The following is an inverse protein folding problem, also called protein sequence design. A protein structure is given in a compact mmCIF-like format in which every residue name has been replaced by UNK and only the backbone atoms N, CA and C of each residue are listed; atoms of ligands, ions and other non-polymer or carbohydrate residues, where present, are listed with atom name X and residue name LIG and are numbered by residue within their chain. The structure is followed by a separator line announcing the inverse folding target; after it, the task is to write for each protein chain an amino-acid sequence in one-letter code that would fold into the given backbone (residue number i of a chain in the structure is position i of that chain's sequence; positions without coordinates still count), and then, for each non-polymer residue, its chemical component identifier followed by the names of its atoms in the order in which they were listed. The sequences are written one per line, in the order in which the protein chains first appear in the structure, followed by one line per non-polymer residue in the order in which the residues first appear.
data_IF_707590406286
#
_entry.id   IF_707590406286
#
_cell.length_a   1.000
_cell.length_b   1.000
_cell.length_c   1.000
_cell.angle_alpha   90.00
_cell.angle_beta   90.00
_cell.angle_gamma   90.00
#
_symmetry.space_group_name_H-M   'P 1'
#
loop_
_entity.id
_entity.type
_entity.pdbx_description
1 polymer ?
#
# COMPACT_ATOMS: atom_id res chain seq x y z
N UNK A 1 -8.65 -6.17 -13.36
CA UNK A 1 -7.59 -6.40 -14.76
C UNK A 1 -6.81 -7.36 -13.91
N UNK A 2 -6.47 -8.74 -14.10
CA UNK A 2 -5.54 -9.23 -13.26
C UNK A 2 -3.86 -8.69 -13.86
N UNK A 3 -2.91 -8.98 -13.14
CA UNK A 3 -1.34 -8.63 -13.71
C UNK A 3 -1.31 -10.34 -14.26
N UNK A 4 -0.84 -10.16 -15.53
CA UNK A 4 -0.36 -11.13 -16.28
C UNK A 4 1.08 -11.65 -15.46
N UNK A 5 1.85 -10.90 -14.75
CA UNK A 5 2.72 -11.70 -13.69
C UNK A 5 3.28 -10.53 -12.44
N UNK A 6 4.00 -10.94 -11.57
CA UNK A 6 3.99 -10.28 -10.20
C UNK A 6 6.19 -10.81 -10.26
N UNK A 7 6.88 -10.10 -10.16
CA UNK A 7 8.07 -10.29 -9.48
C UNK A 7 7.99 -10.04 -8.41
N UNK A 8 8.33 -11.15 -7.31
CA UNK A 8 8.76 -10.72 -6.17
C UNK A 8 9.87 -10.60 -5.51
N UNK A 9 10.27 -9.56 -4.68
CA UNK A 9 11.27 -8.71 -4.12
C UNK A 9 12.31 -9.83 -4.20
N UNK A 10 12.15 -11.30 -3.75
CA UNK A 10 13.24 -12.45 -3.55
C UNK A 10 14.01 -12.69 -4.94
N UNK A 11 12.36 -12.97 -5.84
CA UNK A 11 13.27 -13.12 -7.77
C UNK A 11 14.12 -12.11 -7.93
N UNK A 12 13.50 -10.90 -7.66
CA UNK A 12 14.52 -9.52 -8.00
C UNK A 12 15.77 -9.01 -7.67
N UNK A 13 15.77 -9.81 -6.45
CA UNK A 13 16.96 -9.38 -5.63
C UNK A 13 17.82 -10.51 -6.08
N UNK A 14 17.50 -11.90 -6.08
CA UNK A 14 18.54 -12.75 -6.38
C UNK A 14 19.03 -12.26 -8.17
N UNK A 15 17.72 -12.11 -8.98
CA UNK A 15 18.25 -12.34 -10.44
C UNK A 15 19.26 -10.97 -10.59
N UNK A 16 19.13 -10.11 -9.56
CA UNK A 16 20.59 -8.83 -9.72
C UNK A 16 21.51 -8.96 -9.42
N UNK A 17 21.64 -9.86 -8.41
CA UNK A 17 23.04 -10.06 -7.72
C UNK A 17 24.09 -10.67 -8.50
N UNK A 18 25.34 -10.09 -8.24
CA UNK A 18 26.67 -10.94 -9.26
C UNK A 18 26.83 -12.24 -8.90
N UNK A 19 27.55 -12.71 -9.75
CA UNK A 19 28.04 -14.01 -10.03
C UNK A 19 28.77 -14.41 -8.57
N UNK A 20 28.64 -15.61 -7.70
CA UNK A 20 29.04 -15.86 -6.49
C UNK A 20 29.24 -15.41 -5.26
N UNK A 21 27.81 -15.02 -5.65
CA UNK A 21 27.01 -14.20 -3.89
C UNK A 21 26.35 -15.74 -3.44
N UNK A 22 26.52 -16.57 -2.78
CA UNK A 22 25.67 -17.11 -1.50
C UNK A 22 24.50 -16.54 -1.31
N UNK A 23 23.31 -17.40 -1.59
CA UNK A 23 21.75 -17.02 -1.07
C UNK A 23 21.32 -17.99 -0.34
N UNK A 24 21.14 -17.39 1.66
CA UNK A 24 20.54 -18.01 1.85
C UNK A 24 18.90 -17.43 2.43
N UNK A 25 17.66 -18.22 2.41
CA UNK A 25 16.62 -17.49 2.22
C UNK A 25 15.81 -18.10 3.80
N UNK A 26 14.73 -17.27 4.33
CA UNK A 26 14.23 -17.66 5.49
C UNK A 26 12.79 -16.91 5.71
N UNK A 27 11.54 -17.12 5.76
CA UNK A 27 10.65 -16.46 6.21
C UNK A 27 10.36 -15.99 7.19
N UNK A 28 10.64 -16.29 8.17
CA UNK A 28 11.08 -15.51 9.16
C UNK A 28 9.69 -15.93 10.00
N UNK A 29 8.49 -14.63 9.20
CA UNK A 29 7.31 -14.87 10.00
C UNK A 29 6.34 -14.35 9.09
N UNK A 30 5.11 -14.83 9.28
CA UNK A 30 4.01 -14.57 8.50
C UNK A 30 3.49 -13.03 8.93
N UNK A 31 3.53 -12.14 7.75
CA UNK A 31 2.99 -10.82 8.03
C UNK A 31 1.94 -10.49 7.54
N UNK A 32 0.55 -11.73 7.86
CA UNK A 32 -0.65 -11.75 6.35
C UNK A 32 -1.83 -11.77 8.05
N UNK A 33 -2.73 -10.57 7.50
CA UNK A 33 -3.74 -10.96 7.87
C UNK A 33 -4.89 -11.57 7.53
N UNK A 34 -5.03 -12.57 6.56
CA UNK A 34 -5.55 -13.70 5.88
C UNK A 34 -4.61 -14.68 5.43
N UNK A 35 -5.07 -15.97 5.68
CA UNK A 35 -3.93 -16.85 5.15
C UNK A 35 -3.99 -16.53 3.58
N UNK A 36 -2.74 -17.02 3.58
CA UNK A 36 -2.09 -17.23 1.77
C UNK A 36 -2.99 -17.57 0.24
N UNK A 37 -2.91 -17.68 -0.45
CA UNK A 37 -3.31 -18.18 -1.68
C UNK A 37 -3.21 -19.13 -2.13
N UNK A 38 -4.06 -20.35 -1.42
CA UNK A 38 -4.26 -21.79 -2.15
C UNK A 38 -3.94 -21.95 -3.65
N UNK A 39 -4.30 -21.37 -4.24
CA UNK A 39 -4.60 -21.87 -5.60
C UNK A 39 -3.56 -21.44 -7.08
N UNK A 40 -2.58 -21.28 -5.92
CA UNK A 40 -0.89 -21.74 -6.86
C UNK A 40 -0.42 -23.30 -6.33
N UNK A 41 -0.78 -23.60 -5.44
CA UNK A 41 -0.71 -24.99 -4.96
C UNK A 41 -1.91 -26.30 -4.91
N UNK A 42 -3.04 -25.72 -5.90
CA UNK A 42 -3.91 -26.32 -6.11
C UNK A 42 -4.34 -26.95 -8.09
N UNK A 43 -4.78 -27.85 -7.59
CA UNK A 43 -4.57 -28.40 -9.13
C UNK A 43 -6.41 -29.23 -9.48
N UNK A 44 -6.71 -29.03 -10.40
CA UNK A 44 -8.24 -29.79 -10.84
C UNK A 44 -7.84 -31.01 -11.27
N UNK A 45 -8.82 -31.75 -10.93
CA UNK A 45 -8.88 -33.18 -11.14
C UNK A 45 -8.38 -33.41 -12.55
N UNK A 46 -8.06 -32.74 -13.54
CA UNK A 46 -7.46 -33.02 -14.74
C UNK A 46 -6.35 -32.45 -14.91
N UNK A 47 -5.02 -31.96 -13.70
CA UNK A 47 -3.87 -31.27 -13.63
C UNK A 47 -3.86 -30.25 -13.76
N UNK A 48 -4.81 -29.30 -14.41
CA UNK A 48 -4.44 -28.06 -14.64
C UNK A 48 -4.72 -27.45 -13.17
N UNK A 49 -3.76 -26.21 -12.98
CA UNK A 49 -3.81 -25.18 -11.84
C UNK A 49 -5.24 -24.73 -11.43
N UNK A 50 -5.25 -24.15 -9.91
CA UNK A 50 -6.76 -24.20 -9.72
C UNK A 50 -7.91 -25.08 -8.95
N UNK A 51 -9.30 -24.86 -9.06
CA UNK A 51 -10.21 -25.11 -8.58
C UNK A 51 -11.09 -25.49 -9.97
N UNK A 52 -12.18 -26.32 -9.52
CA UNK A 52 -13.49 -26.60 -10.35
C UNK A 52 -14.22 -26.24 -9.62
N UNK A 53 -15.25 -25.25 -9.82
CA UNK A 53 -17.01 -24.91 -9.05
C UNK A 53 -17.53 -25.21 -9.79
N UNK A 54 -18.71 -25.46 -9.46
CA UNK A 54 -19.73 -26.17 -9.89
C UNK A 54 -20.90 -25.28 -9.30
N UNK A 55 -21.90 -25.35 -9.74
CA UNK A 55 -23.06 -24.27 -9.84
C UNK A 55 -24.10 -24.92 -10.21
N UNK A 56 -24.85 -25.28 -8.78
CA UNK A 56 -26.01 -25.72 -8.99
C UNK A 56 -26.95 -24.46 -8.01
N UNK A 57 -28.34 -24.47 -9.20
CA UNK A 57 -29.50 -23.60 -8.71
C UNK A 57 -30.38 -24.40 -7.86
N UNK A 58 -31.24 -23.54 -6.95
CA UNK A 58 -32.14 -24.44 -6.05
C UNK A 58 -34.10 -24.35 -6.41
N UNK A 59 -34.63 -25.19 -6.61
CA UNK A 59 -35.97 -24.80 -6.84
C UNK A 59 -36.91 -24.42 -5.47
N UNK A 60 -36.43 -25.08 -5.13
CA UNK A 60 -36.45 -24.20 -3.14
C UNK A 60 -35.57 -24.25 -1.93
N UNK A 61 -35.81 -23.32 -0.98
CA UNK A 61 -34.26 -23.37 -0.12
C UNK A 61 -33.41 -24.77 0.11
N UNK A 62 -34.00 -25.37 0.05
CA UNK A 62 -33.26 -26.90 0.86
C UNK A 62 -33.42 -28.00 -0.38
N UNK A 63 -33.42 -27.54 -1.79
CA UNK A 63 -34.33 -29.00 -2.86
C UNK A 63 -32.99 -27.94 -3.89
N UNK A 64 -31.80 -28.54 -3.81
CA UNK A 64 -30.70 -28.39 -4.55
C UNK A 64 -31.00 -29.57 -5.83
N UNK A 65 -30.90 -28.60 -7.30
CA UNK A 65 -31.43 -29.42 -8.47
C UNK A 65 -29.98 -30.12 -8.95
N UNK A 66 -29.54 -31.43 -8.92
CA UNK A 66 -28.48 -32.10 -9.02
C UNK A 66 -27.64 -31.86 -10.05
N UNK A 67 -28.31 -31.34 -11.16
CA UNK A 67 -27.34 -31.15 -12.48
C UNK A 67 -26.51 -29.89 -11.90
N UNK A 68 -25.29 -29.37 -12.58
CA UNK A 68 -24.93 -28.13 -11.98
C UNK A 68 -25.12 -27.29 -13.45
N UNK A 69 -25.77 -26.00 -13.07
CA UNK A 69 -26.21 -25.25 -14.46
C UNK A 69 -24.51 -24.71 -15.47
N UNK A 70 -23.43 -24.88 -14.25
CA UNK A 70 -22.54 -24.17 -14.79
C UNK A 70 -21.32 -24.68 -14.40
N UNK A 71 -20.20 -25.06 -14.73
CA UNK A 71 -18.62 -25.53 -14.25
C UNK A 71 -17.54 -24.24 -14.53
N UNK A 72 -17.10 -23.53 -13.69
CA UNK A 72 -16.24 -22.32 -13.90
C UNK A 72 -14.75 -23.25 -13.37
N UNK A 73 -13.85 -22.76 -13.77
CA UNK A 73 -12.05 -23.03 -13.27
C UNK A 73 -11.20 -21.92 -12.69
N UNK A 74 -11.76 -21.61 -11.15
CA UNK A 74 -10.82 -20.50 -10.50
C UNK A 74 -9.73 -20.97 -10.00
N UNK A 75 -9.21 -19.82 -10.11
CA UNK A 75 -7.49 -19.86 -9.75
C UNK A 75 -7.01 -18.81 -8.96
N UNK A 76 -8.32 -17.97 -8.02
CA UNK A 76 -8.04 -17.19 -7.20
C UNK A 76 -8.53 -17.33 -6.16
N UNK A 77 -7.98 -17.06 -4.58
CA UNK A 77 -8.27 -17.13 -3.46
C UNK A 77 -9.35 -16.52 -2.51
N UNK A 78 -9.45 -15.31 -3.33
CA UNK A 78 -10.95 -14.07 -3.36
C UNK A 78 -11.95 -14.78 -4.34
N UNK A 79 -13.15 -15.44 -3.80
CA UNK A 79 -13.91 -16.16 -5.31
C UNK A 79 -15.60 -15.08 -5.25
N UNK A 80 -15.31 -14.23 -6.32
CA UNK A 80 -16.28 -12.91 -6.17
C UNK A 80 -16.85 -13.80 -7.37
N UNK A 81 -18.63 -14.35 -6.69
CA UNK A 81 -19.62 -14.56 -7.98
C UNK A 81 -20.31 -13.56 -8.33
N UNK A 82 -20.18 -12.59 -7.50
CA UNK A 82 -20.95 -11.57 -8.03
C UNK A 82 -20.91 -10.54 -9.41
N UNK A 83 -19.43 -10.69 -9.62
CA UNK A 83 -19.01 -10.40 -11.29
C UNK A 83 -19.10 -11.45 -12.18
N UNK A 84 -19.66 -12.62 -11.98
CA UNK A 84 -19.93 -13.32 -12.80
C UNK A 84 -21.36 -13.25 -12.92
N UNK A 85 -22.16 -12.69 -14.33
CA UNK A 85 -23.55 -12.21 -14.13
C UNK A 85 -24.02 -13.78 -14.76
N UNK A 86 -25.03 -14.69 -13.58
CA UNK A 86 -25.29 -15.41 -14.05
C UNK A 86 -26.72 -15.83 -14.41
N UNK A 87 -26.65 -15.42 -15.50
CA UNK A 87 -28.55 -14.67 -16.36
C UNK A 87 -29.06 -16.06 -16.30
N UNK A 88 -28.21 -17.73 -15.89
CA UNK A 88 -29.11 -18.76 -16.01
C UNK A 88 -28.82 -19.67 -14.85
N UNK A 89 -28.70 -18.64 -13.92
CA UNK A 89 -28.56 -19.35 -12.38
C UNK A 89 -29.93 -18.81 -11.79
N UNK A 90 -31.02 -19.35 -11.00
CA UNK A 90 -32.10 -18.82 -10.36
C UNK A 90 -31.66 -18.16 -9.20
N UNK A 91 -32.02 -17.45 -8.39
CA UNK A 91 -31.97 -16.42 -6.81
C UNK A 91 -31.81 -17.49 -6.17
N UNK A 92 -31.49 -18.68 -5.73
CA UNK A 92 -31.29 -19.45 -4.54
C UNK A 92 -30.08 -20.70 -5.83
N UNK A 93 -28.93 -20.48 -5.37
CA UNK A 93 -27.81 -21.26 -5.88
C UNK A 93 -26.88 -22.00 -4.76
N UNK A 94 -26.12 -23.44 -4.99
CA UNK A 94 -25.21 -23.56 -4.08
C UNK A 94 -23.47 -23.48 -5.08
N UNK A 95 -22.60 -23.12 -4.89
CA UNK A 95 -21.29 -23.40 -5.61
C UNK A 95 -20.40 -24.37 -4.63
N UNK A 96 -19.72 -25.66 -5.48
CA UNK A 96 -19.17 -26.15 -5.16
C UNK A 96 -17.74 -25.97 -5.62
N UNK A 97 -16.73 -26.11 -4.48
CA UNK A 97 -14.74 -26.00 -4.79
C UNK A 97 -14.50 -27.61 -4.76
N UNK A 98 -13.79 -27.66 -5.96
CA UNK A 98 -13.51 -29.02 -5.85
C UNK A 98 -11.99 -28.67 -6.28
N UNK A 99 -10.64 -29.15 -5.31
CA UNK A 99 -9.37 -29.10 -6.12
C UNK A 99 -8.61 -30.28 -5.38
N UNK A 100 -7.36 -30.38 -5.78
CA UNK A 100 -6.31 -31.02 -4.85
C UNK A 100 -5.32 -30.80 -4.43
N UNK A 101 -4.76 -30.31 -3.11
CA UNK A 101 -3.24 -29.86 -2.95
C UNK A 101 -2.43 -30.62 -3.71
N UNK A 102 -1.56 -30.02 -4.20
CA UNK A 102 -0.25 -30.50 -4.85
C UNK A 102 0.55 -31.09 -3.34
N UNK A 103 1.07 -32.38 -4.24
CA UNK A 103 1.49 -33.25 -2.88
C UNK A 103 3.31 -32.27 -1.89
N UNK A 104 3.33 -32.57 -0.85
CA UNK A 104 4.20 -31.92 -0.37
C UNK A 104 5.56 -32.69 -0.15
N UNK A 105 6.74 -32.09 0.00
CA UNK A 105 7.78 -33.17 0.04
C UNK A 105 8.02 -33.50 1.48
N UNK A 106 7.48 -32.86 2.11
CA UNK A 106 7.70 -33.14 3.88
C UNK A 106 6.13 -33.12 4.40
N UNK A 107 6.26 -33.51 5.81
CA UNK A 107 4.98 -33.95 6.44
C UNK A 107 5.04 -32.47 6.63
N UNK A 108 3.75 -31.91 6.69
CA UNK A 108 3.46 -30.62 7.14
C UNK A 108 1.94 -29.89 7.91
N UNK A 109 2.40 -29.37 8.73
CA UNK A 109 1.02 -28.87 9.61
C UNK A 109 0.74 -27.74 8.57
N UNK A 110 -0.57 -27.91 8.16
CA UNK A 110 -1.02 -26.55 7.00
C UNK A 110 -2.43 -25.94 8.25
N UNK A 111 -2.51 -24.69 7.66
CA UNK A 111 -3.79 -24.03 8.60
C UNK A 111 -4.47 -23.71 7.50
N UNK A 112 -6.07 -23.98 7.24
CA UNK A 112 -6.75 -23.19 6.25
C UNK A 112 -7.57 -22.19 6.79
N UNK A 113 -7.79 -21.01 5.97
CA UNK A 113 -8.95 -20.14 6.57
C UNK A 113 -9.94 -19.69 5.80
N UNK A 114 -11.20 -20.02 6.08
CA UNK A 114 -12.59 -19.51 5.31
C UNK A 114 -13.82 -18.03 5.67
N UNK A 115 -13.24 -17.74 4.86
CA UNK A 115 -14.52 -16.49 5.16
C UNK A 115 -15.48 -16.28 3.96
N UNK A 116 -16.47 -16.32 4.46
CA UNK A 116 -17.94 -15.97 3.49
C UNK A 116 -18.61 -14.46 3.24
N UNK A 117 -19.37 -14.04 4.51
CA UNK A 117 -19.94 -12.98 4.75
C UNK A 117 -20.41 -12.21 5.88
N UNK A 118 -19.69 -11.08 5.89
CA UNK A 118 -19.13 -9.79 7.08
C UNK A 118 -17.91 -9.00 7.08
N UNK A 119 -16.71 -8.55 7.60
CA UNK A 119 -15.57 -7.72 7.42
C UNK A 119 -14.50 -7.57 6.16
N UNK A 120 -14.57 -9.22 5.71
CA UNK A 120 -13.87 -9.28 4.41
C UNK A 120 -14.52 -8.60 2.88
N UNK A 121 -14.33 -8.90 1.94
CA UNK A 121 -15.06 -8.68 0.84
C UNK A 121 -15.44 -6.98 0.42
N UNK A 122 -15.19 -6.22 1.01
CA UNK A 122 -15.29 -4.90 0.77
C UNK A 122 -16.21 -4.58 2.00
N UNK A 123 -16.16 -5.00 3.04
CA UNK A 123 -16.82 -5.43 4.65
C UNK A 123 -18.32 -5.79 4.06
N UNK A 124 -18.38 -7.22 3.17
CA UNK A 124 -19.26 -7.93 3.32
C UNK A 124 -18.96 -9.50 3.74
N UNK A 125 -17.78 -10.02 4.01
CA UNK A 125 -17.19 -11.17 4.57
C UNK A 125 -16.71 -11.83 5.50
N UNK A 126 -17.27 -12.34 5.88
CA UNK A 126 -17.41 -13.38 7.84
C UNK A 126 -15.66 -13.06 8.25
N UNK A 127 -15.45 -12.70 9.68
CA UNK A 127 -14.09 -13.17 10.31
C UNK A 127 -13.53 -14.38 9.75
N UNK A 128 -12.69 -14.51 9.25
CA UNK A 128 -11.66 -15.70 8.97
C UNK A 128 -11.99 -16.71 10.16
N UNK A 129 -12.36 -17.87 9.61
CA UNK A 129 -12.15 -19.16 10.59
C UNK A 129 -11.51 -19.81 9.95
N UNK A 130 -10.64 -20.71 11.16
CA UNK A 130 -9.26 -21.28 10.82
C UNK A 130 -9.58 -22.96 11.24
N UNK A 131 -8.83 -23.85 10.27
CA UNK A 131 -8.43 -24.92 10.89
C UNK A 131 -7.19 -25.86 10.65
N UNK A 132 -6.59 -26.52 11.32
CA UNK A 132 -5.21 -26.94 11.02
C UNK A 132 -5.05 -28.76 10.90
N UNK A 133 -4.43 -29.19 9.86
CA UNK A 133 -4.45 -30.10 9.35
C UNK A 133 -3.10 -30.67 9.37
N UNK A 134 -3.05 -32.00 9.58
CA UNK A 134 -1.07 -32.41 9.48
C UNK A 134 -1.47 -33.35 8.20
N UNK A 135 -0.77 -32.61 6.77
CA UNK A 135 -0.78 -33.05 5.40
C UNK A 135 0.60 -33.77 5.58
N UNK A 136 0.38 -35.22 4.64
CA UNK A 136 1.48 -35.84 4.60
C UNK A 136 2.19 -36.03 3.17
N UNK A 137 3.62 -36.08 3.10
CA UNK A 137 4.62 -35.68 2.48
C UNK A 137 4.32 -36.79 0.80
N UNK A 138 4.23 -36.73 0.13
CA UNK A 138 4.02 -37.12 -1.34
C UNK A 138 2.21 -37.44 -1.58
N UNK A 139 1.41 -37.15 -0.45
CA UNK A 139 0.06 -37.40 -0.76
C UNK A 139 -0.75 -35.92 -1.46
N UNK A 140 -1.48 -36.07 -2.24
CA UNK A 140 -2.58 -35.29 -3.02
C UNK A 140 -4.02 -35.33 -1.69
N UNK A 141 -3.86 -33.84 -1.33
CA UNK A 141 -5.23 -34.47 -0.20
C UNK A 141 -6.60 -32.80 -1.33
N UNK A 142 -7.74 -34.01 -1.41
CA UNK A 142 -8.56 -33.17 -1.73
C UNK A 142 -9.39 -32.46 -0.78
N UNK A 143 -9.67 -31.22 -1.51
CA UNK A 143 -10.33 -30.15 -0.58
C UNK A 143 -11.84 -30.11 -1.62
N UNK A 144 -12.45 -30.11 -0.42
CA UNK A 144 -14.12 -29.58 -0.85
C UNK A 144 -14.57 -28.38 0.10
N UNK A 145 -15.51 -26.76 -0.56
CA UNK A 145 -16.16 -26.10 -0.13
C UNK A 145 -17.25 -26.16 -1.11
N UNK A 146 -18.33 -26.29 -0.14
CA UNK A 146 -19.66 -25.91 -0.32
C UNK A 146 -19.94 -24.33 0.04
N UNK A 147 -20.56 -23.50 -0.73
CA UNK A 147 -21.14 -22.11 -0.41
C UNK A 147 -22.76 -22.27 -0.54
N UNK A 148 -23.38 -21.74 -0.02
CA UNK A 148 -24.86 -21.49 -0.05
C UNK A 148 -24.95 -19.93 -0.42
N UNK A 149 -25.79 -19.31 -1.02
CA UNK A 149 -26.09 -17.89 -0.78
C UNK A 149 -27.43 -17.58 -0.31
N UNK A 150 -27.91 -18.65 0.19
CA UNK A 150 -29.06 -18.60 1.24
C UNK A 150 -28.42 -18.45 2.78
N UNK A 151 -28.96 -18.19 4.16
CA UNK A 151 -29.01 -18.27 5.30
C UNK A 151 -29.22 -19.90 6.01
N UNK A 152 -27.97 -19.85 6.67
CA UNK A 152 -28.31 -21.61 7.32
C UNK A 152 -30.01 -21.59 7.86
N UNK A 153 -30.30 -22.46 8.41
CA UNK A 153 -32.07 -22.10 9.35
C UNK A 153 -30.78 -21.69 10.76
N UNK A 154 -32.13 -21.43 10.62
CA UNK A 154 -32.01 -20.76 12.42
C UNK A 154 -33.21 -20.76 13.28
N UNK A 155 -33.48 -21.62 14.44
CA UNK A 155 -34.90 -21.77 14.57
C UNK A 155 -35.62 -20.89 15.08
N UNK A 156 -36.83 -20.29 14.43
CA UNK A 156 -38.00 -19.20 14.55
C UNK A 156 -37.60 -18.54 13.65
N UNK A 157 -36.86 -18.59 12.74
CA UNK A 157 -37.25 -17.61 11.74
C UNK A 157 -38.02 -17.53 10.67
N UNK A 158 -38.86 -16.79 10.43
CA UNK A 158 -39.61 -16.96 9.18
C UNK A 158 -39.41 -15.96 7.75
N UNK A 159 -38.13 -15.56 7.26
CA UNK A 159 -37.85 -15.12 6.12
C UNK A 159 -36.71 -14.55 5.67
N UNK A 160 -36.21 -15.54 4.93
CA UNK A 160 -34.99 -15.65 4.57
C UNK A 160 -34.37 -14.38 3.97
N UNK A 161 -32.95 -14.38 4.25
CA UNK A 161 -32.31 -13.17 3.76
C UNK A 161 -31.11 -13.78 2.50
N UNK A 162 -31.23 -13.43 1.02
CA UNK A 162 -30.64 -13.79 0.49
C UNK A 162 -29.15 -12.53 0.50
N UNK A 163 -27.45 -13.80 0.12
CA UNK A 163 -26.87 -12.80 -0.42
C UNK A 163 -26.99 -12.24 -1.47
N UNK A 164 -27.57 -10.86 -1.50
CA UNK A 164 -27.94 -10.41 -2.77
C UNK A 164 -26.67 -9.52 -3.76
N UNK A 165 -25.64 -8.95 -2.26
CA UNK A 165 -24.42 -8.12 -2.77
C UNK A 165 -23.39 -9.28 -2.49
N UNK A 166 -22.52 -9.00 -3.92
CA UNK A 166 -21.35 -9.76 -2.69
C UNK A 166 -21.41 -11.30 -2.99
N UNK A 167 -21.94 -12.57 -3.07
CA UNK A 167 -21.82 -13.56 -2.81
C UNK A 167 -20.38 -14.26 -3.56
N UNK A 168 -20.27 -14.93 -2.24
CA UNK A 168 -18.63 -15.39 -2.54
C UNK A 168 -17.80 -15.83 -0.90
N UNK A 169 -16.73 -16.19 -1.27
CA UNK A 169 -15.92 -16.87 -0.24
C UNK A 169 -14.59 -16.90 -0.58
N UNK A 170 -13.86 -16.66 0.53
CA UNK A 170 -12.23 -17.03 0.01
C UNK A 170 -11.95 -18.11 1.18
N UNK A 171 -11.05 -19.05 0.30
CA UNK A 171 -10.48 -20.18 0.74
C UNK A 171 -8.81 -19.63 0.70
N UNK A 172 -8.11 -19.69 2.12
CA UNK A 172 -6.90 -19.02 2.25
C UNK A 172 -6.30 -19.92 3.04
N UNK A 173 -4.81 -20.40 3.25
CA UNK A 173 -4.13 -21.21 3.99
C UNK A 173 -2.65 -21.64 3.59
N UNK A 174 -2.10 -21.93 4.49
CA UNK A 174 -0.50 -21.37 4.74
C UNK A 174 -0.02 -22.62 5.77
N UNK A 175 1.45 -22.83 5.42
CA UNK A 175 2.34 -24.35 6.64
C UNK A 175 2.00 -23.10 7.48
N UNK A 176 2.16 -23.94 8.86
CA UNK A 176 2.61 -23.12 9.95
C UNK A 176 4.02 -23.01 10.27
N UNK A 177 3.98 -22.11 10.84
CA UNK A 177 5.28 -21.94 10.57
C UNK A 177 5.84 -22.32 12.06
N UNK A 178 7.34 -22.93 11.96
CA UNK A 178 7.62 -23.32 13.83
C UNK A 178 7.93 -21.78 14.84
N UNK A 179 7.73 -22.34 16.07
CA UNK A 179 7.82 -20.68 16.99
C UNK A 179 8.42 -20.26 16.99
N UNK A 180 10.24 -21.18 16.89
CA UNK A 180 11.33 -20.51 16.62
C UNK A 180 11.80 -20.05 15.52
N UNK A 181 10.70 -19.69 14.49
CA UNK A 181 10.92 -19.36 13.09
C UNK A 181 11.61 -17.96 13.09
N UNK A 182 11.42 -17.13 14.03
CA UNK A 182 11.82 -15.37 14.06
C UNK A 182 13.81 -15.73 14.57
N UNK A 183 14.06 -16.75 15.58
CA UNK A 183 15.13 -16.97 15.92
C UNK A 183 16.02 -17.52 14.58
N UNK A 184 15.54 -18.58 13.95
CA UNK A 184 16.34 -19.37 12.83
C UNK A 184 16.61 -18.44 11.84
N UNK A 185 15.78 -17.93 11.52
CA UNK A 185 15.73 -16.71 10.36
C UNK A 185 17.45 -15.58 11.14
N UNK A 186 17.01 -15.22 12.73
CA UNK A 186 17.96 -14.08 13.03
C UNK A 186 19.60 -14.89 12.58
N UNK A 187 19.42 -16.37 13.25
CA UNK A 187 20.48 -17.11 12.90
C UNK A 187 21.23 -17.16 11.94
N UNK A 188 20.78 -17.17 11.13
CA UNK A 188 20.73 -16.91 9.51
C UNK A 188 21.60 -15.33 8.80
N UNK A 189 20.97 -14.36 9.65
CA UNK A 189 21.13 -13.17 9.54
C UNK A 189 22.55 -13.29 10.20
N UNK A 190 23.16 -13.49 10.89
CA UNK A 190 23.89 -13.26 11.66
C UNK A 190 25.41 -14.03 10.95
N UNK A 191 25.17 -14.94 10.07
CA UNK A 191 26.14 -15.83 9.33
C UNK A 191 26.38 -15.07 7.53
N UNK A 192 25.92 -14.49 8.01
CA UNK A 192 26.07 -13.29 6.40
C UNK A 192 26.38 -11.67 6.72
N UNK A 193 26.71 -11.90 5.40
CA UNK A 193 27.74 -10.26 5.25
C UNK A 193 26.69 -9.05 5.14
N UNK A 194 25.44 -9.38 4.69
CA UNK A 194 24.00 -8.70 4.33
C UNK A 194 22.81 -9.50 4.52
N UNK A 195 21.81 -8.43 5.45
CA UNK A 195 20.54 -9.19 5.88
C UNK A 195 19.69 -8.57 4.62
N UNK A 196 18.89 -8.38 4.06
CA UNK A 196 17.95 -7.63 3.30
C UNK A 196 16.62 -8.15 4.16
N UNK A 197 16.04 -7.84 4.85
CA UNK A 197 14.73 -7.85 5.29
C UNK A 197 13.01 -7.25 5.04
N UNK A 198 12.59 -7.98 3.96
CA UNK A 198 11.50 -7.57 3.80
C UNK A 198 10.17 -7.66 4.32
N UNK A 199 9.88 -6.78 4.76
CA UNK A 199 8.51 -7.07 5.40
C UNK A 199 7.59 -5.75 4.56
N UNK A 200 6.17 -5.71 5.72
CA UNK A 200 5.48 -4.97 4.59
C UNK A 200 4.09 -4.86 5.39
N UNK A 201 2.90 -4.30 4.35
CA UNK A 201 1.45 -4.78 4.61
C UNK A 201 1.27 -5.30 3.32
N UNK A 202 -0.05 -6.38 3.13
CA UNK A 202 -0.52 -6.09 1.56
C UNK A 202 -1.82 -5.86 1.29
N UNK A 203 -2.49 -6.45 0.07
CA UNK A 203 -4.23 -5.94 -0.02
C UNK A 203 -4.87 -6.64 0.76
N UNK A 204 -4.71 -7.21 1.56
CA UNK A 204 -5.64 -7.78 2.86
C UNK A 204 -5.67 -6.90 4.05
N UNK A 205 -4.65 -5.80 4.16
CA UNK A 205 -4.62 -4.88 5.53
C UNK A 205 -4.77 -3.65 5.02
N UNK A 206 -4.80 -3.14 3.68
CA UNK A 206 -4.91 -1.57 2.63
C UNK A 206 -6.24 -1.78 1.62
N UNK A 207 -7.32 -2.17 1.88
CA UNK A 207 -7.99 -2.70 0.95
C UNK A 207 -9.80 -1.79 1.02
N UNK A 208 -10.23 -1.66 -0.35
CA UNK A 208 -11.36 -0.71 -0.05
C UNK A 208 -12.68 -1.52 0.87
N UNK A 209 -13.43 -0.76 1.62
CA UNK A 209 -14.63 -1.40 2.16
C UNK A 209 -14.21 -0.98 3.72
N UNK A 210 -13.04 -0.90 4.46
CA UNK A 210 -12.53 -0.36 5.75
C UNK A 210 -10.99 0.17 5.91
N UNK A 211 -10.91 0.62 6.70
CA UNK A 211 -9.87 1.33 7.74
C UNK A 211 -8.64 0.47 8.30
N UNK A 212 -7.58 0.53 8.33
CA UNK A 212 -6.86 -0.06 9.17
C UNK A 212 -7.40 0.84 10.74
N UNK A 213 -7.18 -0.26 11.52
CA UNK A 213 -7.04 0.80 12.84
C UNK A 213 -5.84 0.71 13.89
N UNK A 214 -5.03 0.09 13.12
CA UNK A 214 -3.54 0.96 13.70
C UNK A 214 -2.70 0.74 12.39
N UNK A 215 -1.43 1.48 12.97
CA UNK A 215 0.10 1.76 12.46
C UNK A 215 0.71 0.46 11.86
N UNK A 216 0.66 -0.53 13.12
CA UNK A 216 1.39 -0.74 13.00
C UNK A 216 1.76 -2.33 12.40
N UNK A 217 3.17 -3.07 12.11
CA UNK A 217 3.40 -3.93 11.35
C UNK A 217 2.91 -5.14 11.52
N UNK A 218 1.98 -6.25 10.67
CA UNK A 218 1.31 -7.52 11.36
C UNK A 218 2.41 -8.91 11.78
N UNK A 219 1.57 -8.85 13.05
CA UNK A 219 1.91 -10.44 13.78
C UNK A 219 3.53 -10.20 14.50
N UNK A 220 4.48 -10.97 14.26
CA UNK A 220 5.43 -10.61 15.22
C UNK A 220 6.70 -9.54 14.18
N UNK A 221 6.61 -9.12 13.09
CA UNK A 221 7.42 -8.19 12.16
C UNK A 221 7.71 -7.32 13.02
N UNK A 222 7.55 -6.71 13.82
CA UNK A 222 7.95 -5.64 14.48
C UNK A 222 9.36 -6.02 15.77
N UNK A 223 9.52 -7.43 15.79
CA UNK A 223 10.58 -8.16 16.59
C UNK A 223 11.89 -7.79 15.84
N UNK A 224 11.74 -7.81 14.94
CA UNK A 224 13.44 -7.84 14.08
C UNK A 224 13.18 -7.40 12.36
N UNK A 225 13.11 -6.14 12.23
CA UNK A 225 13.12 -5.82 10.92
C UNK A 225 14.18 -4.59 10.41
N UNK A 226 14.53 -4.66 9.54
CA UNK A 226 15.40 -3.56 8.48
C UNK A 226 14.42 -2.85 7.36
N UNK A 227 13.60 -3.65 6.63
CA UNK A 227 13.13 -2.84 5.20
C UNK A 227 11.38 -3.21 5.44
N UNK A 228 10.75 -2.41 5.00
CA UNK A 228 8.95 -2.17 4.56
C UNK A 228 8.47 -1.67 3.28
N UNK A 229 7.58 -2.53 3.17
CA UNK A 229 6.96 -2.23 1.86
C UNK A 229 5.30 -2.24 2.03
N UNK A 230 4.71 -1.11 2.42
CA UNK A 230 3.41 -0.50 2.73
C UNK A 230 2.84 0.44 2.11
N UNK A 231 1.98 0.77 1.29
CA UNK A 231 0.66 1.49 0.77
C UNK A 231 0.60 2.81 1.20
N UNK A 232 0.50 2.98 2.78
CA UNK A 232 0.51 4.29 3.37
C UNK A 232 1.52 3.98 5.09
N UNK A 233 1.52 4.93 5.41
CA UNK A 233 2.27 4.47 6.95
C UNK A 233 1.80 4.01 7.85
N UNK A 234 3.22 3.41 8.17
CA UNK A 234 3.36 2.15 9.54
C UNK A 234 4.48 2.97 10.30
N UNK A 235 4.17 2.36 11.42
CA UNK A 235 5.04 2.61 12.90
C UNK A 235 6.39 1.58 12.71
N UNK A 236 7.30 2.54 12.86
CA UNK A 236 9.04 1.40 12.82
C UNK A 236 9.66 2.21 13.65
N UNK A 237 8.92 1.40 15.16
CA UNK A 237 9.60 1.35 16.29
C UNK A 237 11.31 0.93 16.39
N UNK A 238 11.91 0.58 15.35
CA UNK A 238 13.22 -0.83 15.04
C UNK A 238 14.02 0.94 14.11
N UNK A 239 13.50 1.61 13.85
CA UNK A 239 13.75 2.92 12.85
C UNK A 239 15.29 2.77 12.79
N UNK A 240 15.61 3.56 14.17
CA UNK A 240 17.26 3.87 15.13
C UNK A 240 18.28 1.87 15.08
N UNK A 241 17.92 1.47 14.47
CA UNK A 241 18.84 0.16 14.91
C UNK A 241 19.21 -0.36 13.45
N UNK A 242 18.76 -0.18 12.06
CA UNK A 242 18.80 -0.54 10.74
C UNK A 242 19.88 0.51 10.44
N UNK A 243 20.71 -0.14 9.36
CA UNK A 243 21.68 0.67 8.65
C UNK A 243 20.92 1.63 7.26
N UNK A 244 19.98 0.84 6.63
CA UNK A 244 19.23 1.80 5.69
C UNK A 244 17.60 1.04 6.21
N UNK A 245 16.58 2.13 5.09
CA UNK A 245 15.55 1.71 4.72
C UNK A 245 15.00 2.33 3.33
N UNK A 246 14.33 1.19 2.71
CA UNK A 246 13.94 1.47 1.44
C UNK A 246 12.23 1.22 1.58
N UNK A 247 11.86 2.98 1.37
CA UNK A 247 9.91 2.71 1.31
C UNK A 247 9.77 2.09 0.05
N UNK A 248 9.13 1.04 -0.27
CA UNK A 248 8.85 0.64 -1.71
C UNK A 248 7.42 0.78 -2.33
N UNK A 249 6.13 1.04 -1.31
CA UNK A 249 5.12 1.03 -1.92
C UNK A 249 4.72 -0.18 -2.79
N UNK A 250 3.70 -0.58 -3.18
CA UNK A 250 3.16 -1.12 -4.35
C UNK A 250 3.72 -1.40 -5.60
N UNK A 251 4.42 -1.42 -6.11
CA UNK A 251 4.70 -1.47 -7.61
C UNK A 251 4.24 -2.07 -8.58
N UNK A 252 3.35 -2.88 -8.48
CA UNK A 252 2.75 -3.49 -9.50
C UNK A 252 3.59 -4.82 -9.97
N UNK A 253 3.66 -4.92 -11.16
CA UNK A 253 4.49 -6.84 -11.60
C UNK A 253 5.82 -6.50 -11.69
N UNK A 254 6.08 -5.24 -11.65
CA UNK A 254 7.88 -4.98 -11.68
C UNK A 254 8.32 -5.17 -10.29
N UNK A 255 7.78 -5.02 -9.11
CA UNK A 255 8.20 -5.21 -8.08
C UNK A 255 9.05 -5.24 -7.51
N UNK A 256 9.86 -6.85 -7.47
CA UNK A 256 11.39 -7.12 -7.86
C UNK A 256 11.89 -6.62 -8.21
N UNK A 257 12.00 -6.00 -9.74
CA UNK A 257 13.31 -6.15 -10.36
C UNK A 257 13.89 -4.46 -10.44
N UNK A 258 12.10 -3.60 -9.69
CA UNK A 258 12.39 -2.55 -9.30
C UNK A 258 12.83 -2.05 -8.23
N UNK A 259 12.40 -3.02 -7.06
CA UNK A 259 13.61 -2.82 -5.44
C UNK A 259 15.08 -3.54 -6.16
N UNK A 260 15.56 -4.30 -6.45
CA UNK A 260 16.62 -4.51 -7.05
C UNK A 260 17.58 -3.53 -7.30
N UNK A 261 17.20 -2.96 -8.66
CA UNK A 261 17.69 -2.22 -9.16
C UNK A 261 17.98 -0.67 -8.35
N UNK A 262 17.36 -0.21 -7.75
CA UNK A 262 17.71 0.58 -6.78
C UNK A 262 18.63 -0.26 -5.75
N UNK A 263 18.09 -1.08 -4.40
CA UNK A 263 19.09 -1.95 -3.68
C UNK A 263 20.69 -2.17 -4.38
N UNK A 264 20.76 -2.52 -5.85
CA UNK A 264 22.27 -2.35 -6.28
C UNK A 264 22.64 -1.38 -7.04
N UNK A 265 22.12 0.15 -7.04
CA UNK A 265 22.58 1.78 -8.00
C UNK A 265 22.28 1.18 -9.31
N UNK A 266 21.77 0.48 -9.96
CA UNK A 266 21.30 0.67 -11.25
C UNK A 266 20.39 1.80 -11.76
N UNK A 267 19.88 2.12 -10.53
CA UNK A 267 18.62 3.21 -10.50
C UNK A 267 19.17 3.77 -9.02
N UNK A 268 19.84 5.11 -9.61
CA UNK A 268 19.83 6.29 -7.95
C UNK A 268 18.15 6.72 -7.66
N UNK A 269 18.15 6.47 -6.31
CA UNK A 269 16.77 6.72 -6.17
C UNK A 269 16.48 8.34 -5.71
N UNK A 270 15.28 8.51 -6.44
CA UNK A 270 15.18 10.21 -6.36
C UNK A 270 13.69 9.77 -5.92
N UNK A 271 12.44 9.16 -5.17
CA UNK A 271 11.52 9.17 -5.19
C UNK A 271 11.57 10.37 -3.55
N UNK A 272 10.36 10.90 -3.01
CA UNK A 272 10.23 12.23 -1.99
C UNK A 272 8.30 11.24 -1.33
N UNK A 273 8.94 11.55 -0.19
CA UNK A 273 7.69 10.94 0.40
C UNK A 273 5.97 11.32 0.15
N UNK A 274 5.28 10.74 -0.27
CA UNK A 274 3.88 11.56 -0.82
C UNK A 274 2.79 11.78 0.30
N UNK A 275 3.40 11.44 1.42
CA UNK A 275 2.43 11.40 3.01
C UNK A 275 3.63 11.60 4.11
N UNK A 276 3.03 12.10 5.15
CA UNK A 276 3.86 11.77 6.71
C UNK A 276 3.22 10.77 6.96
N UNK A 277 4.78 9.89 7.82
CA UNK A 277 5.11 8.98 8.68
C UNK A 277 5.41 9.64 9.92
N UNK A 278 3.58 9.19 10.67
CA UNK A 278 3.70 9.57 12.13
C UNK A 278 4.70 8.64 12.77
N UNK A 279 4.95 9.29 14.17
CA UNK A 279 5.89 7.90 14.86
C UNK A 279 4.55 7.08 15.88
N UNK A 280 3.52 7.51 15.79
CA UNK A 280 2.79 6.83 16.55
C UNK A 280 1.16 7.18 16.04
N UNK A 281 0.40 6.40 16.17
CA UNK A 281 -1.08 6.92 15.72
C UNK A 281 -1.50 7.91 16.05
N UNK A 282 -1.36 8.12 17.84
CA UNK A 282 -2.11 9.29 18.40
C UNK A 282 -1.67 10.78 17.63
N UNK A 283 -0.37 10.98 16.66
CA UNK A 283 0.46 11.57 16.26
C UNK A 283 -0.70 11.90 14.88
N UNK A 284 -1.51 11.12 14.38
CA UNK A 284 -2.43 11.39 13.34
C UNK A 284 -3.04 12.69 13.68
N UNK A 285 -3.31 13.76 12.72
CA UNK A 285 -4.21 14.57 13.03
C UNK A 285 -5.75 14.68 13.24
N UNK A 286 -6.20 13.33 12.73
CA UNK A 286 -8.03 12.79 12.69
C UNK A 286 -7.76 11.77 13.90
N UNK A 287 -7.08 11.61 14.45
CA UNK A 287 -6.99 10.59 15.66
C UNK A 287 -7.57 11.23 16.87
N UNK A 288 -8.33 9.68 17.13
CA UNK A 288 -9.51 10.02 17.44
C UNK A 288 -10.95 10.58 16.98
N UNK A 289 -11.40 10.70 15.75
CA UNK A 289 -11.72 11.51 14.64
C UNK A 289 -12.68 10.77 13.37
N UNK A 290 -11.80 9.80 13.08
CA UNK A 290 -11.28 8.75 11.95
C UNK A 290 -13.31 8.26 11.88
N UNK A 291 -13.42 7.57 12.86
CA UNK A 291 -14.78 6.59 12.51
C UNK A 291 -15.88 7.58 13.03
N UNK A 292 -17.12 7.19 11.97
CA UNK A 292 -18.08 7.87 11.91
C UNK A 292 -18.96 7.94 13.44
N UNK A 293 -19.53 8.97 13.70
CA UNK A 293 -19.81 9.11 14.77
C UNK A 293 -21.41 9.86 14.53
N UNK A 294 -22.63 8.57 14.54
CA UNK A 294 -24.19 8.86 14.10
C UNK A 294 -24.13 8.89 12.46
N UNK A 295 -23.32 8.28 11.97
CA UNK A 295 -22.72 8.58 10.81
C UNK A 295 -22.11 10.28 9.97
N UNK A 296 -21.30 10.69 11.12
CA UNK A 296 -20.88 11.65 10.58
C UNK A 296 -19.82 12.05 11.17
N UNK A 297 -18.62 11.90 10.17
CA UNK A 297 -17.04 12.55 10.59
C UNK A 297 -17.01 13.45 10.59
N UNK A 298 -16.28 13.81 11.55
CA UNK A 298 -15.69 15.77 11.64
C UNK A 298 -14.60 15.64 11.65
N UNK A 299 -14.15 16.49 10.22
CA UNK A 299 -12.84 17.20 10.31
C UNK A 299 -12.47 18.46 10.78
N UNK A 300 -12.50 18.05 12.41
CA UNK A 300 -11.92 18.42 13.48
C UNK A 300 -10.58 19.39 13.67
N UNK A 301 -9.80 18.86 12.59
CA UNK A 301 -8.44 19.04 12.66
C UNK A 301 -8.05 20.46 11.75
N UNK A 302 -9.13 20.57 11.25
CA UNK A 302 -9.29 22.08 10.30
C UNK A 302 -7.65 22.31 10.01
N UNK A 303 -8.24 23.49 9.14
CA UNK A 303 -6.77 23.55 8.01
C UNK A 303 -6.06 24.54 8.59
N UNK A 304 -6.45 25.46 9.98
CA UNK A 304 -5.83 26.67 10.36
C UNK A 304 -5.05 26.02 11.47
N UNK A 305 -5.87 24.52 12.11
CA UNK A 305 -5.31 23.94 13.29
C UNK A 305 -3.96 22.56 12.88
N UNK A 306 -4.29 22.47 11.51
CA UNK A 306 -3.50 21.88 10.76
C UNK A 306 -1.90 22.43 10.61
N UNK A 307 -2.11 23.85 10.33
CA UNK A 307 -1.50 24.94 10.23
C UNK A 307 -0.16 24.90 11.39
N UNK A 308 -1.48 25.37 12.62
CA UNK A 308 -0.82 25.56 13.83
C UNK A 308 -0.34 24.47 14.57
N UNK A 309 -0.68 23.30 14.50
CA UNK A 309 -0.25 22.00 14.74
C UNK A 309 1.34 21.64 13.86
N UNK A 310 1.68 22.25 13.09
CA UNK A 310 3.22 22.02 12.00
C UNK A 310 2.52 20.85 11.74
N UNK A 311 1.52 20.61 10.90
CA UNK A 311 1.18 19.07 10.12
C UNK A 311 0.90 19.71 8.73
N UNK A 312 -0.06 20.84 8.33
CA UNK A 312 0.22 21.53 7.07
C UNK A 312 1.54 22.56 6.87
N UNK A 313 2.04 23.07 7.97
CA UNK A 313 3.14 24.43 7.99
C UNK A 313 4.37 24.30 8.62
N UNK A 314 4.51 22.98 9.37
CA UNK A 314 6.06 22.79 9.53
C UNK A 314 6.59 22.34 8.74
N UNK A 315 6.78 22.37 7.64
CA UNK A 315 8.18 22.70 6.64
C UNK A 315 8.96 23.21 7.40
N UNK A 316 8.83 23.60 8.57
CA UNK A 316 10.09 24.52 9.68
C UNK A 316 9.87 24.26 10.94
N UNK A 317 11.11 23.72 11.74
CA UNK A 317 11.57 23.61 12.78
C UNK A 317 10.64 22.69 14.21
N UNK A 318 10.80 22.08 14.60
CA UNK A 318 10.95 21.81 16.05
C UNK A 318 10.06 20.89 16.50
N UNK A 319 8.97 20.19 15.84
CA UNK A 319 8.94 18.70 16.27
C UNK A 319 9.35 17.45 15.45
N UNK A 320 9.65 16.06 15.96
CA UNK A 320 10.12 15.11 15.28
C UNK A 320 8.84 14.01 14.41
N UNK A 321 8.36 14.86 13.26
CA UNK A 321 6.94 14.90 13.18
C UNK A 321 7.45 14.69 11.40
N UNK A 322 7.64 12.81 11.11
CA UNK A 322 7.71 12.50 9.59
C UNK A 322 8.68 13.16 8.90
N UNK A 323 8.88 11.96 8.10
CA UNK A 323 9.51 12.07 6.50
C UNK A 323 8.78 12.90 5.03
N UNK A 324 7.75 13.53 5.71
CA UNK A 324 7.13 14.33 4.34
C UNK A 324 7.75 14.87 3.47
N UNK A 325 7.68 14.49 2.26
CA UNK A 325 8.05 14.77 1.14
C UNK A 325 9.62 14.78 1.16
N UNK A 326 10.27 13.64 2.12
CA UNK A 326 11.92 13.01 2.87
C UNK A 326 12.30 12.08 1.27
N UNK A 327 13.53 12.25 1.41
CA UNK A 327 13.94 11.06 -0.14
C UNK A 327 15.09 11.56 -0.01
N UNK A 328 16.31 10.09 0.08
CA UNK A 328 17.75 9.97 0.25
C UNK A 328 17.85 9.68 -1.84
N UNK A 329 19.51 9.78 -1.63
CA UNK A 329 20.02 9.45 -3.34
C UNK A 329 21.24 9.03 -2.72
N UNK A 330 21.81 8.46 -3.27
CA UNK A 330 23.39 7.84 -3.75
C UNK A 330 23.97 8.47 -4.05
N UNK A 331 23.75 10.31 -4.66
CA UNK A 331 24.26 11.51 -4.59
C UNK A 331 23.94 12.69 -4.09
N UNK A 332 25.01 13.31 -3.72
CA UNK A 332 23.99 14.58 -3.10
C UNK A 332 24.15 16.06 -3.73
N UNK A 333 23.15 17.08 -3.73
CA UNK A 333 22.87 17.72 -4.30
C UNK A 333 22.83 19.81 -3.68
N UNK A 334 23.59 20.06 -4.44
CA UNK A 334 23.62 22.02 -3.69
C UNK A 334 22.03 22.44 -4.53
N UNK A 335 21.73 23.12 -4.12
CA UNK A 335 20.84 24.34 -4.12
C UNK A 335 21.85 25.78 -4.16
N UNK A 336 21.38 26.42 -5.44
CA UNK A 336 22.05 28.14 -5.42
C UNK A 336 21.02 28.84 -4.99
N UNK A 337 21.53 30.27 -4.59
CA UNK A 337 20.28 31.24 -4.17
C UNK A 337 18.89 30.97 -5.17
N UNK A 338 17.68 31.01 -4.65
CA UNK A 338 16.37 31.24 -5.40
C UNK A 338 16.35 32.82 -5.71
N UNK A 339 15.95 33.23 -7.15
CA UNK A 339 15.52 34.46 -7.27
C UNK A 339 14.12 34.42 -7.61
N UNK A 340 13.67 35.63 -7.71
CA UNK A 340 12.75 35.94 -8.74
C UNK A 340 13.15 36.64 -10.10
N UNK A 341 12.52 36.42 -11.40
CA UNK A 341 13.03 36.80 -12.33
C UNK A 341 11.84 37.17 -13.42
N UNK A 342 10.64 37.11 -13.00
CA UNK A 342 9.58 37.57 -13.55
C UNK A 342 8.55 37.86 -12.59
N UNK A 343 7.58 38.91 -12.14
CA UNK A 343 6.11 39.36 -12.10
C UNK A 343 5.18 40.14 -12.36
N UNK A 344 4.15 39.83 -12.53
CA UNK A 344 2.85 40.16 -13.52
C UNK A 344 2.17 40.63 -12.23
N UNK A 345 1.43 41.52 -11.63
CA UNK A 345 0.53 42.67 -10.53
C UNK A 345 -0.69 42.56 -11.08
N UNK A 346 -1.44 41.95 -12.33
CA UNK A 346 -2.41 42.17 -13.01
C UNK A 346 -3.48 40.61 -12.31
N UNK A 347 -4.96 41.23 -13.11
CA UNK A 347 -5.54 40.03 -12.51
C UNK A 347 -5.54 38.40 -12.72
N UNK A 348 -3.89 38.43 -13.84
CA UNK A 348 -3.85 37.32 -14.04
C UNK A 348 -2.30 37.40 -13.54
N UNK A 349 -2.00 37.28 -11.58
CA UNK A 349 -0.61 36.80 -11.41
C UNK A 349 0.01 35.88 -11.59
N UNK A 350 1.07 36.09 -11.85
CA UNK A 350 2.03 35.13 -12.08
C UNK A 350 3.76 35.31 -11.67
N UNK A 351 4.12 34.84 -10.78
CA UNK A 351 5.41 34.87 -10.41
C UNK A 351 6.64 33.63 -10.85
N UNK A 352 7.47 34.29 -11.52
CA UNK A 352 8.67 33.12 -11.49
C UNK A 352 9.56 33.51 -10.80
N UNK A 353 9.93 31.99 -9.96
CA UNK A 353 11.09 32.20 -9.24
C UNK A 353 12.24 31.10 -9.76
N UNK A 354 13.73 31.59 -9.92
CA UNK A 354 14.75 30.07 -10.43
C UNK A 354 16.00 30.31 -9.06
N UNK A 355 16.00 28.24 -9.47
CA UNK A 355 17.16 28.26 -8.52
C UNK A 355 17.60 27.27 -9.28
N UNK A 356 19.08 27.09 -9.35
CA UNK A 356 20.02 26.26 -9.68
C UNK A 356 20.43 25.03 -8.77
N UNK A 357 20.48 23.96 -9.40
CA UNK A 357 20.88 22.95 -8.40
C UNK A 357 21.77 22.02 -9.16
N UNK A 358 22.81 21.45 -8.51
CA UNK A 358 24.00 21.03 -8.44
C UNK A 358 24.33 19.64 -8.27
N UNK A 359 24.61 18.75 -8.79
CA UNK A 359 24.51 17.58 -8.52
C UNK A 359 26.22 17.61 -8.07
N UNK A 360 26.89 17.45 -6.45
CA UNK A 360 27.81 17.27 -6.09
C UNK A 360 29.03 16.13 -5.76
N UNK A 361 27.95 14.83 -5.86
CA UNK A 361 28.18 13.68 -5.49
C UNK A 361 28.96 12.78 -6.88
N UNK A 362 28.81 11.55 -6.83
CA UNK A 362 30.07 10.98 -7.50
C UNK A 362 29.33 10.22 -8.92
N UNK A 363 27.73 10.05 -8.81
CA UNK A 363 26.78 9.29 -9.57
C UNK A 363 25.92 10.25 -9.70
N UNK A 364 25.30 9.57 -10.98
CA UNK A 364 24.29 10.83 -11.64
C UNK A 364 23.14 10.30 -10.73
N UNK A 365 22.16 12.04 -10.72
CA UNK A 365 20.77 11.61 -9.77
C UNK A 365 19.53 12.86 -10.59
N UNK A 366 18.74 12.65 -9.95
CA UNK A 366 17.57 13.36 -10.01
C UNK A 366 16.99 13.92 -8.84
N UNK A 367 16.32 14.91 -8.91
CA UNK A 367 15.93 15.66 -7.33
C UNK A 367 15.27 16.32 -7.43
N UNK A 368 13.52 16.66 -6.71
CA UNK A 368 12.55 17.13 -6.65
C UNK A 368 12.16 18.02 -5.73
N UNK A 369 11.25 19.04 -6.29
CA UNK A 369 11.22 20.49 -5.33
C UNK A 369 9.32 20.63 -5.39
N UNK A 370 9.15 21.13 -4.45
CA UNK A 370 7.92 21.66 -3.45
C UNK A 370 7.23 23.11 -4.42
N UNK A 371 5.78 22.97 -4.23
CA UNK A 371 4.72 24.10 -5.22
C UNK A 371 4.75 24.62 -6.53
N UNK A 372 5.63 24.26 -7.41
CA UNK A 372 5.05 23.97 -8.41
C UNK A 372 5.97 22.25 -8.82
N UNK A 373 5.61 21.40 -8.74
CA UNK A 373 6.61 19.92 -9.03
C UNK A 373 7.70 20.14 -10.18
N UNK A 374 8.80 20.21 -10.17
CA UNK A 374 10.21 20.16 -10.82
C UNK A 374 10.92 19.19 -10.57
N UNK A 375 11.63 18.47 -11.00
CA UNK A 375 12.14 17.97 -11.39
C UNK A 375 13.32 18.19 -11.89
N UNK A 376 14.54 18.26 -11.49
CA UNK A 376 15.91 18.12 -12.30
C UNK A 376 16.24 16.89 -12.55
N UNK A 377 16.84 16.42 -13.59
CA UNK A 377 16.29 15.26 -13.91
C UNK A 377 17.86 14.58 -14.50
N UNK A 378 18.44 13.35 -13.63
CA UNK A 378 19.37 12.67 -14.59
C UNK A 378 20.94 13.74 -14.81
N UNK A 379 20.77 14.76 -12.83
CA UNK A 379 21.82 15.75 -13.60
C UNK A 379 23.38 14.48 -13.40
N UNK A 380 24.23 14.68 -14.04
CA UNK A 380 25.59 13.99 -13.95
C UNK A 380 26.33 14.68 -12.60
N UNK A 381 27.37 14.09 -12.78
CA UNK A 381 28.40 14.58 -11.48
C UNK A 381 28.90 15.69 -11.93
N UNK A 382 28.89 16.65 -11.09
CA UNK A 382 29.44 18.41 -11.25
C UNK A 382 28.29 19.12 -12.45
N UNK A 383 27.31 18.58 -12.49
CA UNK A 383 26.63 19.52 -13.35
C UNK A 383 25.08 20.15 -12.73
N UNK A 384 24.94 21.35 -13.30
CA UNK A 384 23.81 22.02 -12.66
C UNK A 384 23.40 22.32 -13.72
N UNK A 385 21.41 22.40 -13.34
CA UNK A 385 20.59 22.76 -14.10
C UNK A 385 19.47 24.12 -13.29
N UNK A 386 19.10 24.92 -14.29
CA UNK A 386 18.35 26.12 -13.51
C UNK A 386 16.99 25.41 -13.78
N UNK A 387 16.58 24.89 -12.42
CA UNK A 387 14.95 25.08 -12.68
C UNK A 387 13.77 25.91 -12.03
N UNK A 388 13.09 26.20 -13.27
CA UNK A 388 12.51 27.77 -13.75
C UNK A 388 10.91 27.02 -12.60
N UNK A 389 10.04 27.81 -12.04
CA UNK A 389 8.65 27.56 -10.86
C UNK A 389 8.27 28.89 -11.28
N UNK A 390 6.98 28.59 -11.73
CA UNK A 390 5.94 29.65 -12.08
C UNK A 390 4.93 29.39 -10.98
N UNK A 391 4.87 30.20 -10.52
CA UNK A 391 3.60 30.29 -9.15
C UNK A 391 2.49 31.53 -9.67
N UNK A 392 1.31 31.19 -9.61
CA UNK A 392 0.33 32.00 -10.19
C UNK A 392 -0.77 32.30 -9.30
N UNK A 393 -2.40 32.79 -9.25
CA UNK A 393 -2.71 32.95 -8.31
C UNK A 393 -3.45 31.74 -7.14
N UNK A 394 -2.99 30.51 -7.57
CA UNK A 394 -3.31 29.32 -6.59
C UNK A 394 -1.74 29.18 -5.69
N UNK A 395 -1.04 30.09 -6.06
CA UNK A 395 0.32 29.64 -4.68
C UNK A 395 -0.20 30.80 -3.87
N UNK A 396 -0.78 31.91 -4.24
CA UNK A 396 -0.87 33.04 -3.27
C UNK A 396 -2.27 32.96 -2.56
N UNK A 397 -3.50 32.61 -2.90
CA UNK A 397 -4.61 32.34 -2.57
C UNK A 397 -5.20 31.28 -1.28
N UNK A 398 -5.95 31.77 -0.79
CA UNK A 398 -7.08 30.96 0.42
C UNK A 398 -8.37 31.26 0.00
N UNK A 399 -8.77 29.68 0.69
CA UNK A 399 -10.30 30.53 0.68
C UNK A 399 -10.84 31.46 1.63
N UNK A 400 -11.42 32.87 1.39
CA UNK A 400 -12.49 32.92 2.58
C UNK A 400 -13.80 32.97 2.57
N UNK A 401 -14.28 32.16 3.65
CA UNK A 401 -15.32 31.94 3.92
C UNK A 401 -16.90 32.69 4.34
N UNK A 402 -15.68 34.04 4.58
CA UNK A 402 -17.08 35.11 4.69
C UNK A 402 -17.71 35.27 3.15
N UNK A 403 -16.67 35.61 2.31
CA UNK A 403 -16.96 35.98 1.25
C UNK A 403 -17.30 34.97 0.49
N UNK A 404 -16.93 33.69 0.40
CA UNK A 404 -17.67 32.55 -0.47
C UNK A 404 -16.62 33.04 -1.74
N UNK A 405 -14.95 33.00 -1.44
CA UNK A 405 -14.09 33.37 -3.07
C UNK A 405 -12.63 32.97 -2.38
N UNK A 406 -11.91 32.68 -3.39
CA UNK A 406 -10.75 32.51 -3.05
C UNK A 406 -9.82 34.11 -2.85
N UNK A 407 -9.51 34.17 -2.63
CA UNK A 407 -8.60 35.96 -1.76
C UNK A 407 -6.98 35.56 -1.81
N UNK A 408 -6.56 36.25 -2.40
CA UNK A 408 -4.77 36.89 -1.92
C UNK A 408 -4.89 38.09 -1.49
N UNK A 409 -3.92 38.13 -0.23
CA UNK A 409 -4.04 39.56 -0.01
C UNK A 409 -2.69 40.40 -0.35
N UNK A 410 -3.00 41.39 0.04
CA UNK A 410 -1.91 42.43 -0.54
C UNK A 410 -0.34 42.15 0.18
N UNK A 411 0.72 42.00 0.32
CA UNK A 411 1.69 41.87 1.25
C UNK A 411 3.43 41.07 0.35
N UNK A 412 3.93 40.58 1.04
CA UNK A 412 5.52 40.09 1.24
C UNK A 412 4.85 38.72 1.05
N UNK A 413 5.15 37.49 0.14
CA UNK A 413 5.05 36.36 -0.16
C UNK A 413 6.02 35.83 0.31
N UNK A 414 7.08 34.76 0.65
CA UNK A 414 8.24 34.31 1.13
C UNK A 414 8.04 32.75 -0.03
N UNK A 415 8.98 32.62 -0.80
CA UNK A 415 9.36 31.13 -1.46
C UNK A 415 10.75 30.60 -1.27
N UNK A 416 10.14 29.63 -0.61
CA UNK A 416 11.75 28.35 -0.04
C UNK A 416 11.69 27.60 -0.86
N UNK A 417 12.92 27.24 -1.00
CA UNK A 417 13.14 25.94 -1.70
C UNK A 417 13.98 24.81 -0.60
N UNK A 418 13.55 23.61 -0.88
CA UNK A 418 14.61 22.60 0.21
C UNK A 418 14.76 21.00 -0.19
N UNK A 419 15.22 20.39 0.12
CA UNK A 419 15.53 19.21 -0.82
C UNK A 419 14.23 18.19 0.13
N UNK A 420 13.54 18.38 1.06
CA UNK A 420 12.48 17.95 2.22
C UNK A 420 11.74 19.17 2.61
N UNK A 421 10.57 18.59 3.75
CA UNK A 421 9.87 19.59 4.29
C UNK A 421 10.09 20.47 5.21
N UNK A 422 11.40 19.93 6.13
CA UNK A 422 11.99 20.20 7.08
C UNK A 422 13.48 20.98 6.30
N UNK A 423 14.28 20.77 5.43
CA UNK A 423 15.39 21.04 4.97
C UNK A 423 15.34 22.17 3.92
N UNK A 424 15.18 23.22 4.50
CA UNK A 424 15.13 24.89 3.65
C UNK A 424 16.55 24.92 3.33
N UNK A 425 16.98 25.15 1.75
CA UNK A 425 18.46 25.34 1.68
C UNK A 425 18.60 26.84 1.04
N UNK A 426 17.03 27.60 0.34
CA UNK A 426 17.10 29.00 -0.15
C UNK A 426 15.86 29.61 0.01
N UNK A 427 15.82 30.77 0.33
CA UNK A 427 14.72 31.52 0.12
C UNK A 427 14.36 32.85 -0.35
N UNK A 428 13.46 33.18 -0.82
CA UNK A 428 13.82 34.74 -1.61
C UNK A 428 12.03 35.08 -1.65
N UNK A 429 11.96 36.45 -1.45
CA UNK A 429 10.46 36.88 -1.58
C UNK A 429 9.94 37.54 -2.30
N UNK A 430 8.83 37.45 -2.44
CA UNK A 430 7.96 38.06 -3.71
C UNK A 430 6.42 38.96 -3.25
N UNK A 431 6.18 40.29 -3.74
CA UNK A 431 5.07 40.83 -3.19
C UNK A 431 3.67 40.21 -4.42
N UNK A 432 3.08 40.70 -4.03
CA UNK A 432 1.37 41.13 -4.15
C UNK A 432 0.94 42.11 -3.83
N UNK A 433 1.25 43.07 -5.11
CA UNK A 433 1.02 44.17 -5.22
C UNK A 433 -0.54 44.85 -4.40
N UNK A 434 -1.49 43.78 -4.80
CA UNK A 434 -2.82 44.37 -5.16
C UNK A 434 -3.62 43.33 -4.61
N UNK A 435 -4.27 43.31 -3.57
CA UNK A 435 -5.24 42.06 -3.28
C UNK A 435 -6.04 41.95 -4.50
N UNK A 436 -6.38 40.90 -4.28
CA UNK A 436 -7.23 40.29 -5.85
C UNK A 436 -8.12 39.32 -4.79
N UNK A 437 -9.28 38.62 -5.76
CA UNK A 437 -10.41 37.75 -5.42
C UNK A 437 -11.22 36.99 -6.94
N UNK A 438 -11.24 35.92 -6.82
CA UNK A 438 -11.66 34.83 -7.71
C UNK A 438 -12.64 34.09 -7.33
N UNK A 439 -13.15 33.32 -8.58
CA UNK A 439 -13.90 32.00 -7.84
C UNK A 439 -13.84 31.08 -9.29
N UNK A 440 -14.22 30.28 -9.55
CA UNK A 440 -13.95 29.23 -10.43
C UNK A 440 -12.56 28.37 -10.90
N UNK A 441 -11.78 28.20 -12.05
CA UNK A 441 -10.85 27.97 -12.92
C UNK A 441 -10.41 28.99 -13.23
#
# INVERSE_FOLDING_TARGET
MRNPYVVTPFEGIVAGLPEGVEVKYHEGCAGLALHDAIPATTETGVGEPGWVCAIYSHEEQDKIIDTPVRSIRVTETNIFLADQAFDDVRTRFTAKFKGKLVPREKDQRFRFGLTVYGQAFFGNGTPEVHGEVDLKAGVAHEIEVEFRNIRGPADGDEAESLVNLGPGLRLGGAEVLPEQSVEEAAAIAKDVDLAIVVVGLNGDLETEGYDRIHLELPGRTNERVAKVAAGSAVTMPWIDQVAGLVQAWYLGNETGNAIADVLFGKVNPSGKMSMTFPKRLEDVPSYGHLSPQNGIVRYSEDFKQLVRNGIITRLIVDTPLALAMHGLSYTTFKYGEAKVSASSSSNDFSVTVTVSVTNTGSVAGSEAQLKAFKKAKNLAPGKTEEVQFTLDRYAVSYWDDIVHRWRADKGTYIFRVGRSTVEVESETTFEVEKAFEWNGL
#
